data_IF_407144558019
#
_entry.id   IF_407144558019
#
_cell.length_a   1.000
_cell.length_b   1.000
_cell.length_c   1.000
_cell.angle_alpha   90.00
_cell.angle_beta   90.00
_cell.angle_gamma   90.00
#
_symmetry.space_group_name_H-M   'P 1'
#
loop_
_entity.id
_entity.type
_entity.pdbx_description
1 polymer ?
#
# COMPACT_ATOMS: atom_id res chain seq x y z
N UNK A 1 -10.66 -0.24 15.30
CA UNK A 1 -10.13 -0.04 14.19
C UNK A 1 -8.24 0.16 13.64
N UNK A 2 -7.45 0.18 14.73
CA UNK A 2 -6.16 0.62 14.68
C UNK A 2 -5.32 -0.90 14.43
N UNK A 3 -6.02 -1.78 14.82
CA UNK A 3 -5.17 -3.03 14.64
C UNK A 3 -4.19 -3.41 13.91
N UNK A 4 -4.95 -3.52 12.88
CA UNK A 4 -4.50 -4.13 11.53
C UNK A 4 -3.50 -3.17 10.98
N UNK A 5 -3.90 -1.89 10.81
CA UNK A 5 -2.51 -0.43 10.55
C UNK A 5 -1.54 -1.17 11.53
N UNK A 6 -1.57 -0.69 12.76
CA UNK A 6 -0.21 -1.38 13.79
C UNK A 6 0.79 -2.36 13.55
N UNK A 7 -0.11 -3.48 13.14
CA UNK A 7 0.32 -4.75 12.65
C UNK A 7 1.09 -4.52 11.38
N UNK A 8 0.46 -4.37 10.16
CA UNK A 8 1.10 -3.41 8.56
C UNK A 8 2.78 -2.67 9.43
N UNK A 9 2.51 -1.98 9.95
CA UNK A 9 3.61 -1.32 10.31
C UNK A 9 4.77 -1.88 11.50
N UNK A 10 3.87 -2.93 12.12
CA UNK A 10 5.13 -3.66 13.06
C UNK A 10 6.01 -5.12 11.70
N UNK A 11 4.99 -5.18 11.03
CA UNK A 11 5.57 -6.16 9.83
C UNK A 11 6.53 -6.09 9.38
N UNK A 12 6.42 -4.71 8.46
CA UNK A 12 7.58 -3.89 7.98
C UNK A 12 8.67 -3.56 8.80
N UNK A 13 8.79 -3.04 9.80
CA UNK A 13 9.57 -2.38 10.85
C UNK A 13 10.46 -3.82 11.28
N UNK A 14 10.00 -5.15 11.17
CA UNK A 14 10.54 -6.38 11.78
C UNK A 14 11.22 -6.61 10.83
N UNK A 15 11.55 -6.77 9.58
CA UNK A 15 12.07 -6.68 8.50
C UNK A 15 13.01 -6.12 7.83
N UNK A 16 12.90 -5.04 8.81
CA UNK A 16 13.90 -3.72 9.11
C UNK A 16 13.58 -2.96 7.66
N UNK A 17 12.51 -2.86 7.22
CA UNK A 17 12.02 -1.90 6.30
C UNK A 17 11.63 -0.50 6.56
N UNK A 18 11.68 0.50 5.93
CA UNK A 18 11.27 1.66 6.75
C UNK A 18 10.16 2.07 5.97
N UNK A 19 8.75 2.15 6.64
CA UNK A 19 7.69 2.19 6.14
C UNK A 19 7.34 4.24 5.57
N UNK A 20 8.38 4.99 5.70
CA UNK A 20 8.19 6.02 5.90
C UNK A 20 8.76 6.15 4.39
N UNK A 21 9.55 5.08 3.60
CA UNK A 21 9.67 4.67 2.06
C UNK A 21 8.59 5.23 1.47
N UNK A 22 9.48 5.87 -0.17
CA UNK A 22 8.25 6.28 -1.05
C UNK A 22 8.62 5.51 -2.45
N UNK A 23 7.50 5.21 -2.74
CA UNK A 23 7.53 4.86 -4.29
C UNK A 23 7.02 6.22 -5.45
N UNK A 24 7.49 6.42 -6.74
CA UNK A 24 7.14 6.94 -7.37
C UNK A 24 6.37 6.40 -8.74
N UNK A 25 4.97 6.99 -8.66
CA UNK A 25 4.24 6.63 -9.94
C UNK A 25 4.22 7.41 -11.12
N UNK A 26 4.34 6.51 -12.44
CA UNK A 26 4.34 7.66 -13.34
C UNK A 26 3.01 7.48 -14.03
N UNK A 27 2.29 8.46 -13.68
CA UNK A 27 0.83 8.17 -13.98
C UNK A 27 0.50 9.34 -15.46
N UNK A 28 0.22 8.92 -16.31
CA UNK A 28 0.08 9.94 -17.94
C UNK A 28 1.07 11.00 -18.06
N UNK A 29 2.09 10.85 -17.38
CA UNK A 29 3.61 11.33 -17.57
C UNK A 29 3.46 12.55 -16.20
N UNK A 30 2.79 12.02 -15.35
CA UNK A 30 2.82 12.54 -14.34
C UNK A 30 3.20 12.33 -12.82
N UNK A 31 4.45 12.65 -12.35
CA UNK A 31 5.06 11.49 -11.25
C UNK A 31 3.79 11.63 -10.06
N UNK A 32 3.88 10.82 -9.65
CA UNK A 32 2.71 10.68 -8.17
C UNK A 32 3.54 10.30 -7.37
N UNK A 33 4.05 10.72 -5.99
CA UNK A 33 5.07 9.82 -5.10
C UNK A 33 4.39 9.30 -3.81
N UNK A 34 4.21 8.68 -3.48
CA UNK A 34 3.19 7.49 -2.38
C UNK A 34 4.20 7.22 -1.51
N UNK A 35 4.03 7.10 -0.08
CA UNK A 35 4.82 6.48 0.87
C UNK A 35 4.30 5.19 1.35
N UNK A 36 4.77 4.33 1.93
CA UNK A 36 4.08 3.16 2.32
C UNK A 36 3.17 3.24 3.71
N UNK A 37 3.59 4.05 4.51
CA UNK A 37 2.43 4.52 5.62
C UNK A 37 1.22 5.27 4.61
N UNK A 38 1.16 6.15 3.65
CA UNK A 38 0.58 6.59 3.32
C UNK A 38 -0.77 5.94 2.17
N UNK A 39 -0.32 4.54 1.73
CA UNK A 39 -0.62 3.45 1.31
C UNK A 39 -1.85 2.57 2.22
N UNK A 40 -0.95 2.31 3.02
CA UNK A 40 -1.23 1.17 4.40
C UNK A 40 -2.88 2.26 4.77
N UNK A 41 -2.68 3.05 5.27
CA UNK A 41 -3.75 3.88 6.12
C UNK A 41 -4.66 4.20 5.07
N UNK A 42 -4.79 4.32 4.02
CA UNK A 42 -6.33 4.43 2.88
C UNK A 42 -6.41 3.00 2.87
N UNK A 43 -5.67 2.42 2.96
CA UNK A 43 -6.35 0.69 2.75
C UNK A 43 -7.08 0.62 4.05
N UNK A 44 -6.47 1.15 5.06
CA UNK A 44 -7.31 1.25 6.35
C UNK A 44 -8.54 1.86 6.39
N UNK A 45 -9.15 2.41 5.60
CA UNK A 45 -10.35 3.12 5.54
C UNK A 45 -11.58 2.36 4.90
N UNK A 46 -10.96 1.70 4.12
CA UNK A 46 -11.76 0.59 3.72
C UNK A 46 -12.30 -0.47 4.64
N UNK A 47 -13.24 -1.45 3.85
CA UNK A 47 -14.15 -2.51 4.83
C UNK A 47 -13.45 -3.73 5.36
N UNK A 48 -13.46 -4.13 6.67
CA UNK A 48 -12.58 -4.78 7.13
C UNK A 48 -12.22 -5.83 6.85
N UNK A 49 -13.03 -6.28 5.75
CA UNK A 49 -12.69 -7.93 4.62
C UNK A 49 -11.70 -6.86 3.98
N UNK A 50 -11.32 -6.33 3.42
CA UNK A 50 -10.60 -5.38 2.29
C UNK A 50 -9.33 -5.40 3.34
N UNK A 51 -9.32 -4.81 4.34
CA UNK A 51 -8.26 -4.93 4.90
C UNK A 51 -7.82 -6.11 6.13
N UNK A 52 -8.38 -7.29 6.01
CA UNK A 52 -7.76 -8.36 6.45
C UNK A 52 -7.10 -8.59 5.08
N UNK A 53 -7.15 -8.54 3.89
CA UNK A 53 -6.97 -8.85 2.78
C UNK A 53 -5.55 -8.34 2.19
N UNK A 54 -5.75 -6.78 2.23
CA UNK A 54 -4.44 -6.34 2.38
C UNK A 54 -2.88 -6.29 3.44
N UNK A 55 -3.09 -7.29 4.86
CA UNK A 55 -2.40 -7.67 5.76
C UNK A 55 -1.95 -9.25 5.21
N UNK A 56 -3.09 -9.95 4.65
CA UNK A 56 -2.22 -11.31 4.48
C UNK A 56 -1.33 -11.31 3.30
N UNK A 57 -2.25 -10.37 1.62
CA UNK A 57 -1.34 -9.80 0.76
C UNK A 57 0.24 -9.36 1.37
N UNK A 58 0.67 -8.27 2.13
CA UNK A 58 1.32 -8.03 2.81
C UNK A 58 2.62 -8.75 3.91
N UNK A 59 1.86 -9.74 4.28
CA UNK A 59 2.64 -10.82 4.95
C UNK A 59 2.92 -12.14 4.05
N UNK A 60 2.51 -12.26 2.87
CA UNK A 60 2.76 -12.97 1.47
C UNK A 60 4.42 -12.24 1.18
N UNK A 61 4.35 -11.09 0.60
CA UNK A 61 5.03 -9.98 0.27
C UNK A 61 6.44 -10.14 0.68
N UNK A 62 6.19 -9.84 2.65
CA UNK A 62 7.44 -9.99 3.34
C UNK A 62 7.91 -11.95 2.92
N UNK A 63 7.18 -12.79 3.14
CA UNK A 63 7.24 -13.95 2.68
C UNK A 63 8.60 -14.04 1.71
N UNK A 64 8.46 -13.39 0.27
CA UNK A 64 8.93 -13.07 -0.63
C UNK A 64 10.25 -12.39 -0.74
N UNK A 65 10.68 -11.75 0.23
CA UNK A 65 11.73 -11.10 0.71
C UNK A 65 11.71 -9.45 -0.10
N UNK A 66 12.23 -8.70 0.06
CA UNK A 66 12.19 -7.16 0.19
C UNK A 66 11.46 -7.21 -1.49
N UNK A 67 12.26 -7.61 -2.82
CA UNK A 67 11.10 -7.43 -3.73
C UNK A 67 10.12 -8.17 -3.70
N UNK A 68 9.25 -8.13 -3.02
CA UNK A 68 7.80 -9.07 -3.12
C UNK A 68 7.50 -7.79 -2.16
N UNK A 69 8.06 -7.35 -1.17
CA UNK A 69 7.42 -6.14 -0.66
C UNK A 69 7.32 -5.05 -1.42
N UNK A 70 8.15 -4.08 -2.07
CA UNK A 70 8.57 -2.67 -2.79
C UNK A 70 7.37 -3.42 -4.03
N UNK A 71 7.30 -4.32 -4.98
CA UNK A 71 6.76 -4.95 -6.01
C UNK A 71 4.87 -5.30 -4.92
N UNK A 72 4.54 -5.27 -3.69
CA UNK A 72 3.55 -5.28 -3.22
C UNK A 72 2.78 -4.03 -3.15
N UNK A 73 3.71 -2.96 -2.60
CA UNK A 73 3.63 -1.60 -2.31
C UNK A 73 3.57 -0.84 -3.43
N UNK A 74 4.08 -1.24 -4.88
CA UNK A 74 3.79 -0.74 -6.29
C UNK A 74 2.15 -1.10 -6.59
N UNK A 75 1.90 -2.43 -6.64
CA UNK A 75 0.22 -3.19 -7.19
C UNK A 75 -0.91 -1.94 -6.33
N UNK A 76 -0.26 -1.69 -4.68
CA UNK A 76 -1.43 -1.05 -4.03
C UNK A 76 -1.55 0.37 -4.19
N UNK A 77 -0.16 0.95 -4.57
CA UNK A 77 0.12 2.29 -4.65
C UNK A 77 -0.85 2.36 -6.29
N UNK A 78 -0.57 1.49 -7.27
CA UNK A 78 -1.41 1.81 -8.72
C UNK A 78 -2.62 1.61 -8.21
N UNK A 79 -3.44 0.71 -7.73
CA UNK A 79 -4.63 0.54 -7.12
C UNK A 79 -5.22 1.91 -6.83
N UNK A 80 -4.31 2.32 -5.73
CA UNK A 80 -5.09 3.72 -5.52
C UNK A 80 -5.16 4.97 -6.40
N UNK A 81 -4.20 4.88 -7.23
CA UNK A 81 -4.05 6.09 -8.28
C UNK A 81 -5.03 5.90 -9.20
N UNK A 82 -5.40 4.18 -9.28
CA UNK A 82 -6.53 4.23 -10.57
C UNK A 82 -7.67 4.73 -9.86
N UNK A 83 -8.13 4.18 -9.00
CA UNK A 83 -9.64 4.26 -8.12
C UNK A 83 -9.84 5.81 -8.18
N UNK A 84 -8.88 6.53 -7.88
CA UNK A 84 -9.02 8.41 -7.49
C UNK A 84 -9.19 8.79 -9.21
N UNK A 85 -8.48 8.45 -10.51
CA UNK A 85 -8.30 8.59 -11.47
C UNK A 85 -9.78 8.51 -11.96
N UNK A 86 -10.51 6.87 -11.31
CA UNK A 86 -11.80 6.63 -12.09
C UNK A 86 -12.97 7.35 -11.39
N UNK A 87 -12.87 7.65 -10.09
CA UNK A 87 -13.44 8.76 -9.61
C UNK A 87 -13.58 10.03 -9.87
N UNK A 88 -12.89 10.73 -11.18
CA UNK A 88 -12.60 12.17 -11.65
C UNK A 88 -13.05 11.82 -12.76
N UNK A 89 -13.28 10.67 -13.19
CA UNK A 89 -13.68 10.59 -15.07
C UNK A 89 -15.35 10.02 -14.76
N UNK A 90 -16.00 10.28 -13.87
CA UNK A 90 -17.72 9.96 -13.55
C UNK A 90 -17.95 11.19 -14.00
N UNK A 91 -18.58 11.32 -15.05
CA UNK A 91 -19.57 12.79 -15.76
C UNK A 91 -20.97 12.13 -15.37
#
# INVERSE_FOLDING_TARGET
MYAVEKECKKLLLQENIDADSEIDFDVNGTIHTLSYVYIIETFMQASEESQLVFIVALRKAIEADKIGVEKFFQGMGQLLLMTHLSEKLEV
#
